data_IF_009127783923
#
_entry.id   IF_009127783923
#
_cell.length_a   1.000
_cell.length_b   1.000
_cell.length_c   1.000
_cell.angle_alpha   90.00
_cell.angle_beta   90.00
_cell.angle_gamma   90.00
#
_symmetry.space_group_name_H-M   'P 1'
#
loop_
_entity.id
_entity.type
_entity.pdbx_description
1 polymer ?
#
# COMPACT_ATOMS: atom_id res chain seq x y z
N UNK A 1 5.16 20.58 -22.73
CA UNK A 1 5.09 21.76 -21.64
C UNK A 1 3.89 21.08 -20.80
N UNK A 2 4.11 19.97 -19.93
CA UNK A 2 3.41 19.72 -18.86
C UNK A 2 3.49 21.00 -17.84
N UNK A 3 2.72 21.48 -18.10
CA UNK A 3 2.59 22.90 -17.04
C UNK A 3 2.46 22.03 -15.67
N UNK A 4 3.14 22.06 -14.48
CA UNK A 4 2.80 21.66 -13.10
C UNK A 4 1.36 21.52 -12.57
N UNK A 5 0.68 20.30 -13.05
CA UNK A 5 -0.34 19.82 -12.98
C UNK A 5 -1.61 20.24 -12.44
N UNK A 6 -2.73 19.79 -11.85
CA UNK A 6 -3.36 20.56 -11.33
C UNK A 6 -3.09 19.68 -9.64
N UNK A 7 -2.75 18.89 -9.55
CA UNK A 7 -1.92 17.61 -8.70
C UNK A 7 -1.36 18.89 -7.69
N UNK A 8 -0.10 19.45 -8.45
CA UNK A 8 0.54 20.27 -7.80
C UNK A 8 0.39 21.01 -6.96
N UNK A 9 -0.51 22.24 -7.67
CA UNK A 9 -1.56 23.16 -7.03
C UNK A 9 -2.23 23.18 -6.22
N UNK A 10 -3.02 22.06 -6.34
CA UNK A 10 -3.59 21.17 -4.86
C UNK A 10 -3.03 21.18 -3.48
N UNK A 11 -1.29 20.51 -3.90
CA UNK A 11 -0.36 20.16 -2.95
C UNK A 11 -0.06 21.79 -2.62
N UNK A 12 -0.19 22.80 -3.13
CA UNK A 12 0.41 24.00 -2.94
C UNK A 12 -0.46 24.41 -2.32
N UNK A 13 -2.13 24.46 -1.80
CA UNK A 13 -3.05 25.03 -1.42
C UNK A 13 -2.89 24.43 -0.12
N UNK A 14 -2.68 23.00 -0.25
CA UNK A 14 -2.56 22.61 1.31
C UNK A 14 -1.34 23.25 2.00
N UNK A 15 -0.36 23.34 1.39
CA UNK A 15 1.25 23.43 2.06
C UNK A 15 1.24 25.17 2.70
N UNK A 16 0.26 25.66 1.62
CA UNK A 16 -0.27 27.35 2.04
C UNK A 16 -0.91 27.50 3.06
N UNK A 17 -2.01 26.63 3.44
CA UNK A 17 -3.35 26.97 4.27
C UNK A 17 -2.59 25.76 5.81
N UNK A 18 -1.53 25.09 6.09
CA UNK A 18 -0.57 24.87 7.33
C UNK A 18 0.50 25.81 7.18
N UNK A 19 0.99 26.95 6.35
CA UNK A 19 1.95 28.05 6.83
C UNK A 19 0.79 29.09 7.30
N UNK A 20 -0.29 28.96 6.88
CA UNK A 20 -0.84 30.13 7.16
C UNK A 20 -1.53 29.84 9.03
N UNK A 21 -1.42 28.57 9.19
CA UNK A 21 -2.00 28.26 10.55
C UNK A 21 -0.65 27.83 11.36
N UNK A 22 0.84 28.09 10.95
CA UNK A 22 1.57 28.08 12.19
C UNK A 22 1.83 26.49 11.77
N UNK A 23 1.14 25.01 11.34
CA UNK A 23 1.28 23.69 11.65
C UNK A 23 2.61 23.14 10.54
N UNK A 24 2.90 22.02 10.87
CA UNK A 24 4.00 21.47 9.95
C UNK A 24 2.91 19.83 9.10
N UNK A 25 2.50 19.57 10.63
CA UNK A 25 1.78 18.06 9.99
C UNK A 25 0.28 18.45 9.69
N UNK A 26 -0.12 17.24 8.87
CA UNK A 26 -1.07 17.16 8.11
C UNK A 26 -2.41 16.94 9.04
N UNK A 27 -2.39 16.35 9.88
CA UNK A 27 -3.29 15.71 11.55
C UNK A 27 -3.42 17.32 12.02
N UNK A 28 -2.57 18.58 12.17
CA UNK A 28 -3.04 19.55 12.94
C UNK A 28 -3.46 20.58 12.43
N UNK A 29 -4.04 20.18 11.15
CA UNK A 29 -5.05 20.86 10.45
C UNK A 29 -6.70 20.87 10.69
N UNK A 30 -7.40 21.50 10.87
CA UNK A 30 -8.30 21.65 12.21
C UNK A 30 -9.97 21.12 11.06
N UNK A 31 -10.94 20.25 11.44
CA UNK A 31 -11.65 20.01 10.61
C UNK A 31 -12.62 21.29 9.77
N UNK A 32 -12.90 22.70 10.14
CA UNK A 32 -12.90 23.89 9.52
C UNK A 32 -11.93 24.60 8.89
N UNK A 33 -10.72 24.39 8.96
CA UNK A 33 -9.82 24.76 8.01
C UNK A 33 -9.87 23.95 6.64
N UNK A 34 -9.69 22.15 6.80
CA UNK A 34 -9.98 21.34 5.84
C UNK A 34 -11.00 21.84 5.42
N UNK A 35 -12.48 22.02 6.00
CA UNK A 35 -13.68 22.63 4.53
C UNK A 35 -13.50 23.73 4.37
N UNK A 36 -12.98 24.69 4.45
CA UNK A 36 -12.39 25.58 3.86
C UNK A 36 -11.79 25.16 2.35
N UNK A 37 -10.53 24.63 2.78
CA UNK A 37 -9.36 24.22 1.88
C UNK A 37 -10.42 23.20 0.73
N UNK A 38 -11.29 22.43 1.20
CA UNK A 38 -11.72 21.96 0.16
C UNK A 38 -12.62 22.59 -0.58
N UNK A 39 -13.09 23.64 -0.56
CA UNK A 39 -13.80 24.33 -1.08
C UNK A 39 -12.90 25.38 -2.24
N UNK A 40 -11.61 25.68 -1.61
CA UNK A 40 -10.98 26.04 -2.69
C UNK A 40 -10.24 25.21 -3.36
N UNK A 41 -9.89 24.00 -3.39
CA UNK A 41 -9.60 22.79 -4.34
C UNK A 41 -10.67 23.12 -5.16
N UNK A 42 -12.06 23.23 -4.94
CA UNK A 42 -13.25 22.59 -5.35
C UNK A 42 -12.83 24.01 -6.89
N UNK A 43 -12.83 25.32 -6.18
CA UNK A 43 -12.51 26.57 -7.26
C UNK A 43 -11.60 26.26 -8.32
N UNK A 44 -10.57 25.90 -7.36
CA UNK A 44 -9.31 25.52 -8.52
C UNK A 44 -9.48 24.74 -9.41
N UNK A 45 -9.97 23.77 -9.14
CA UNK A 45 -10.75 22.51 -10.17
C UNK A 45 -11.20 23.39 -11.48
N UNK A 46 -12.41 23.95 -10.99
CA UNK A 46 -13.31 24.77 -11.76
C UNK A 46 -12.75 25.43 -12.60
N UNK A 47 -11.13 26.30 -12.26
CA UNK A 47 -10.59 27.77 -12.84
C UNK A 47 -9.69 26.83 -13.83
N UNK A 48 -8.94 25.94 -13.62
CA UNK A 48 -8.38 24.86 -14.21
C UNK A 48 -8.90 23.83 -15.62
N UNK A 49 -9.95 23.24 -14.99
CA UNK A 49 -10.36 22.05 -15.99
C UNK A 49 -11.36 22.59 -16.59
N UNK A 50 -12.20 23.78 -16.21
CA UNK A 50 -13.42 24.43 -17.06
C UNK A 50 -14.20 23.80 -16.42
N UNK A 51 -14.63 22.49 -15.31
CA UNK A 51 -15.50 22.11 -15.14
C UNK A 51 -15.59 21.66 -13.48
N UNK A 52 -16.54 22.33 -12.91
CA UNK A 52 -16.75 21.96 -11.90
C UNK A 52 -16.46 20.32 -11.09
N UNK A 53 -15.77 20.22 -9.97
CA UNK A 53 -15.79 19.08 -9.30
C UNK A 53 -17.49 18.36 -8.98
N UNK A 54 -17.69 16.98 -9.44
CA UNK A 54 -19.10 16.67 -8.94
C UNK A 54 -19.59 16.81 -7.28
N UNK A 55 -20.59 17.06 -6.85
CA UNK A 55 -20.66 16.40 -5.62
C UNK A 55 -21.94 15.59 -5.35
N UNK A 56 -22.09 14.94 -6.34
CA UNK A 56 -23.14 13.75 -6.70
C UNK A 56 -22.18 12.82 -6.52
N UNK A 57 -22.22 11.64 -5.83
CA UNK A 57 -21.35 10.89 -5.56
C UNK A 57 -21.27 9.61 -6.60
N UNK A 58 -22.29 9.50 -6.85
CA UNK A 58 -22.33 8.52 -8.57
C UNK A 58 -21.73 8.94 -9.02
N UNK A 59 -21.95 10.58 -9.53
CA UNK A 59 -20.86 10.73 -10.89
C UNK A 59 -19.22 10.46 -10.47
N UNK A 60 -19.08 10.86 -8.60
CA UNK A 60 -17.96 10.78 -8.62
C UNK A 60 -17.25 9.59 -8.93
N UNK A 61 -18.07 8.69 -8.50
CA UNK A 61 -17.65 6.91 -8.46
C UNK A 61 -17.38 6.85 -10.08
N UNK A 62 -18.39 7.31 -10.97
CA UNK A 62 -18.33 6.87 -12.48
C UNK A 62 -17.00 7.77 -13.05
N UNK A 63 -16.80 8.61 -12.84
CA UNK A 63 -15.63 9.43 -13.13
C UNK A 63 -14.43 8.99 -12.76
N UNK A 64 -14.54 8.44 -11.15
CA UNK A 64 -13.37 7.65 -10.77
C UNK A 64 -12.91 6.51 -11.55
N UNK A 65 -13.65 5.37 -12.10
CA UNK A 65 -14.03 4.25 -12.93
C UNK A 65 -13.32 4.86 -14.10
N UNK A 66 -13.42 5.94 -14.99
CA UNK A 66 -13.19 6.46 -16.05
C UNK A 66 -11.96 6.34 -15.81
N UNK A 67 -11.61 7.08 -15.01
CA UNK A 67 -10.46 7.80 -14.83
C UNK A 67 -8.61 6.26 -14.48
N UNK A 68 -8.86 5.45 -13.54
CA UNK A 68 -8.66 4.28 -13.83
C UNK A 68 -8.55 3.33 -15.12
N UNK A 69 -9.66 3.02 -15.62
CA UNK A 69 -9.57 2.91 -16.68
C UNK A 69 -8.60 3.83 -18.25
N UNK A 70 -8.96 4.87 -17.90
CA UNK A 70 -8.39 5.68 -18.65
C UNK A 70 -6.63 5.70 -18.31
N UNK A 71 -5.87 4.93 -17.40
CA UNK A 71 -5.03 5.11 -17.14
C UNK A 71 -3.68 4.07 -17.74
N UNK A 72 -4.55 3.25 -18.17
CA UNK A 72 -4.35 2.07 -18.51
C UNK A 72 -3.38 2.52 -20.14
N UNK A 73 -3.85 3.90 -20.81
CA UNK A 73 -3.10 4.05 -21.72
C UNK A 73 -2.42 5.44 -21.41
N UNK A 74 -2.44 5.89 -20.65
CA UNK A 74 -1.03 6.75 -19.91
C UNK A 74 0.19 6.50 -20.16
N UNK A 75 1.22 7.27 -20.66
CA UNK A 75 2.29 7.16 -20.89
C UNK A 75 3.61 6.27 -19.93
N UNK A 76 3.00 6.54 -19.11
CA UNK A 76 3.47 5.72 -17.80
C UNK A 76 3.44 3.97 -17.50
N UNK A 77 2.56 4.16 -17.78
CA UNK A 77 1.45 2.75 -17.97
C UNK A 77 1.88 1.92 -18.96
N UNK A 78 2.11 2.74 -20.30
CA UNK A 78 2.56 1.70 -21.75
C UNK A 78 4.27 1.58 -21.35
N UNK A 79 5.12 2.38 -20.85
CA UNK A 79 6.30 2.51 -20.98
C UNK A 79 6.62 1.17 -20.09
N UNK A 80 6.09 0.73 -18.90
CA UNK A 80 6.10 0.34 -17.90
C UNK A 80 5.09 -1.61 -18.27
N UNK A 81 4.29 -1.42 -19.28
CA UNK A 81 4.33 -2.48 -20.14
C UNK A 81 5.31 -3.08 -20.77
N UNK A 82 5.91 -2.47 -22.00
CA UNK A 82 6.85 -2.52 -22.39
C UNK A 82 8.50 -3.28 -22.13
N UNK A 83 8.50 -2.26 -20.64
CA UNK A 83 9.52 -2.51 -19.69
C UNK A 83 9.13 -4.49 -19.53
N UNK A 84 7.72 -4.72 -18.40
CA UNK A 84 7.64 -5.84 -18.13
C UNK A 84 6.75 -6.73 -19.14
N UNK A 85 7.29 -6.56 -20.57
CA UNK A 85 6.52 -7.43 -21.52
C UNK A 85 5.31 -8.13 -21.11
N UNK A 86 3.88 -6.97 -20.74
CA UNK A 86 2.50 -7.20 -20.29
C UNK A 86 2.01 -6.63 -21.76
N UNK A 87 1.10 -7.58 -22.16
CA UNK A 87 -0.16 -7.30 -23.52
C UNK A 87 -0.68 -6.07 -22.91
N UNK A 88 -0.76 -5.48 -24.69
CA UNK A 88 -0.92 -4.23 -24.17
C UNK A 88 -2.86 -4.31 -24.30
N UNK A 89 -2.97 -5.70 -24.90
CA UNK A 89 -4.17 -5.87 -25.21
C UNK A 89 -5.07 -6.38 -24.22
N UNK A 90 -4.58 -6.65 -23.10
CA UNK A 90 -5.13 -6.70 -21.55
C UNK A 90 -5.87 -6.34 -20.90
N UNK A 91 -6.09 -4.99 -20.64
CA UNK A 91 -6.81 -3.92 -20.10
C UNK A 91 -6.26 -3.92 -18.97
N UNK A 92 -7.06 -3.42 -17.85
CA UNK A 92 -7.13 -3.04 -16.38
C UNK A 92 -8.48 -3.43 -16.17
N UNK A 93 -8.73 -3.45 -14.53
CA UNK A 93 -9.88 -3.45 -13.50
C UNK A 93 -10.06 -2.70 -12.90
N UNK A 94 -10.82 -2.62 -12.19
CA UNK A 94 -10.94 -1.51 -10.66
C UNK A 94 -12.14 -2.52 -10.03
N UNK A 95 -11.54 -2.36 -8.28
CA UNK A 95 -12.00 -2.68 -7.18
C UNK A 95 -13.00 -1.43 -6.53
N UNK A 96 -14.12 -1.26 -6.43
CA UNK A 96 -15.07 -0.44 -5.25
C UNK A 96 -15.30 -1.38 -3.70
N UNK A 97 -14.32 -0.18 -3.17
CA UNK A 97 -14.30 -1.23 -1.95
C UNK A 97 -14.45 0.21 -0.90
N UNK A 98 -15.16 -0.59 0.55
CA UNK A 98 -15.29 0.37 1.71
C UNK A 98 -14.46 1.06 1.97
N UNK A 99 -13.61 2.40 1.90
CA UNK A 99 -12.84 3.18 2.79
C UNK A 99 -12.57 2.88 3.99
N UNK A 100 -11.19 2.35 4.46
CA UNK A 100 -10.64 2.38 6.00
C UNK A 100 -9.87 3.42 6.47
N UNK A 101 -10.29 3.95 7.47
CA UNK A 101 -9.07 4.78 7.99
C UNK A 101 -7.95 4.49 8.96
N UNK A 102 -6.46 4.08 8.96
CA UNK A 102 -5.91 4.02 10.06
C UNK A 102 -5.54 5.00 10.32
N UNK A 103 -5.75 6.52 10.40
CA UNK A 103 -5.36 7.76 11.16
C UNK A 103 -6.58 8.50 12.00
N UNK A 104 -6.96 7.49 12.36
CA UNK A 104 -8.39 8.00 13.48
C UNK A 104 -7.85 8.07 14.72
N UNK A 105 -6.64 8.12 15.23
CA UNK A 105 -6.04 7.74 16.78
C UNK A 105 -5.24 6.50 16.64
N UNK A 106 -5.06 6.45 18.18
CA UNK A 106 -4.11 5.53 18.53
C UNK A 106 -4.41 4.27 18.56
N UNK A 107 -5.90 3.72 18.32
CA UNK A 107 -6.90 2.44 18.05
C UNK A 107 -6.50 2.46 16.39
N UNK A 108 -6.18 3.04 16.00
CA UNK A 108 -6.01 2.97 14.28
C UNK A 108 -4.79 2.43 14.09
N UNK A 109 -4.11 1.85 13.01
CA UNK A 109 -2.78 1.60 12.33
C UNK A 109 -3.19 1.15 10.32
N UNK A 110 -1.96 1.17 10.10
CA UNK A 110 -1.62 1.00 8.77
C UNK A 110 -0.46 0.22 8.51
N UNK A 111 -0.43 -1.01 7.88
CA UNK A 111 0.68 -1.21 7.35
C UNK A 111 0.78 -2.41 6.27
N UNK A 112 2.34 -2.97 6.38
CA UNK A 112 2.47 -3.83 4.73
C UNK A 112 3.27 -5.29 5.70
N UNK A 113 2.84 -6.76 4.79
CA UNK A 113 3.56 -7.40 5.74
C UNK A 113 3.61 -8.66 4.32
N UNK A 114 4.77 -9.29 4.30
CA UNK A 114 4.75 -10.47 3.27
C UNK A 114 4.75 -12.01 4.36
N UNK A 115 4.41 -12.54 3.71
CA UNK A 115 3.49 -14.59 4.47
C UNK A 115 5.02 -14.42 4.39
N UNK A 116 6.60 -14.12 4.08
CA UNK A 116 7.96 -14.82 4.25
C UNK A 116 8.70 -13.23 3.70
N UNK A 117 9.74 -13.66 4.53
CA UNK A 117 10.86 -12.09 3.94
C UNK A 117 11.34 -12.01 2.89
N UNK A 118 10.93 -11.16 1.94
CA UNK A 118 11.52 -10.82 1.00
C UNK A 118 13.23 -11.09 0.31
N UNK A 119 13.35 -10.43 1.55
CA UNK A 119 15.37 -10.21 0.87
C UNK A 119 16.41 -9.99 2.40
N UNK A 120 16.03 -10.27 3.48
CA UNK A 120 16.95 -10.28 4.29
C UNK A 120 17.29 -12.01 4.60
N UNK A 121 17.74 -12.77 5.74
CA UNK A 121 18.54 -13.38 5.94
C UNK A 121 17.35 -15.40 5.40
N UNK A 122 16.53 -14.70 4.53
CA UNK A 122 16.19 -15.57 3.81
C UNK A 122 14.96 -16.75 4.79
N UNK A 123 14.58 -15.96 6.15
CA UNK A 123 13.81 -17.13 7.13
C UNK A 123 12.44 -17.11 6.56
N UNK A 124 12.11 -18.01 7.02
CA UNK A 124 10.22 -18.57 6.90
C UNK A 124 9.95 -18.01 8.64
N UNK A 125 9.62 -16.76 8.16
CA UNK A 125 9.26 -15.66 9.09
C UNK A 125 8.24 -14.55 8.20
N UNK A 126 7.12 -14.53 9.06
CA UNK A 126 6.10 -13.47 8.80
C UNK A 126 6.59 -12.12 8.94
N UNK A 127 6.94 -11.21 7.99
CA UNK A 127 7.81 -9.97 7.76
C UNK A 127 6.74 -8.96 7.70
N UNK A 128 7.13 -7.75 8.40
CA UNK A 128 6.40 -6.83 7.77
C UNK A 128 6.50 -5.61 9.17
N UNK A 129 5.72 -4.31 8.17
CA UNK A 129 5.86 -3.47 9.24
C UNK A 129 4.67 -2.25 9.62
N UNK A 130 4.47 -1.55 10.55
CA UNK A 130 3.54 -0.73 10.71
C UNK A 130 3.35 0.66 11.04
N UNK A 131 2.67 1.29 10.85
CA UNK A 131 2.60 2.76 11.59
C UNK A 131 1.47 3.16 12.28
N UNK A 132 1.08 3.56 13.82
CA UNK A 132 0.18 3.74 14.31
C UNK A 132 -0.38 5.34 13.55
N UNK A 133 -1.66 5.21 13.79
CA UNK A 133 -2.69 7.01 13.02
C UNK A 133 -1.90 6.92 11.96
N UNK A 134 -2.29 6.20 11.22
CA UNK A 134 -1.52 6.65 9.97
C UNK A 134 -2.10 6.14 8.59
N UNK A 135 -2.18 6.74 7.50
CA UNK A 135 -2.72 6.29 6.53
C UNK A 135 -1.16 5.57 5.44
N UNK A 136 -1.83 4.35 4.31
CA UNK A 136 -0.47 3.51 3.46
C UNK A 136 0.34 4.70 3.04
N UNK A 137 -0.05 5.46 2.69
CA UNK A 137 1.19 6.83 2.35
C UNK A 137 2.27 7.26 3.02
N UNK A 138 2.11 7.25 4.42
CA UNK A 138 2.79 7.36 5.07
C UNK A 138 3.85 6.44 5.37
N UNK A 139 3.44 5.00 5.53
CA UNK A 139 4.29 4.06 5.17
C UNK A 139 4.90 3.95 4.19
N UNK A 140 4.88 4.68 2.89
CA UNK A 140 6.08 4.24 1.83
C UNK A 140 6.42 5.43 1.89
N UNK A 141 5.50 6.95 2.29
CA UNK A 141 6.41 8.05 2.45
C UNK A 141 7.90 7.98 3.02
N UNK A 142 8.11 6.86 3.57
CA UNK A 142 9.16 7.06 4.87
C UNK A 142 9.47 8.30 5.63
N UNK A 143 8.38 8.84 5.62
CA UNK A 143 8.25 10.23 6.70
C UNK A 143 8.49 9.79 8.30
N UNK A 144 7.63 8.82 8.52
CA UNK A 144 8.11 7.63 9.45
C UNK A 144 8.77 6.58 10.09
N UNK A 145 9.48 6.44 10.56
CA UNK A 145 9.85 4.85 10.97
C UNK A 145 8.96 4.00 11.45
N UNK A 146 8.47 2.76 10.68
CA UNK A 146 7.81 2.03 10.67
C UNK A 146 8.10 1.26 12.04
N UNK A 147 7.02 0.51 12.55
CA UNK A 147 7.48 -0.41 13.48
C UNK A 147 7.32 -2.31 13.41
N UNK A 148 7.97 -2.92 13.44
CA UNK A 148 8.12 -3.89 13.32
C UNK A 148 6.55 -4.60 13.79
N UNK A 149 5.87 -5.56 12.99
CA UNK A 149 4.38 -6.37 12.92
C UNK A 149 4.71 -7.34 14.45
N UNK A 150 6.22 -8.24 14.30
CA UNK A 150 6.28 -9.29 15.61
C UNK A 150 7.89 -9.41 15.84
N UNK A 151 8.26 -9.94 16.87
CA UNK A 151 9.39 -10.20 17.07
C UNK A 151 10.58 -10.13 15.94
N UNK A 152 10.29 -11.33 15.35
CA UNK A 152 10.88 -11.80 14.37
C UNK A 152 11.38 -11.08 13.04
N UNK A 153 10.22 -9.56 12.90
CA UNK A 153 11.18 -8.51 11.72
C UNK A 153 11.60 -7.66 12.56
N UNK A 154 12.18 -7.70 13.88
CA UNK A 154 12.85 -6.33 14.34
C UNK A 154 14.00 -6.68 13.51
N UNK A 155 14.50 -5.35 13.67
CA UNK A 155 16.18 -5.26 12.89
C UNK A 155 16.92 -4.12 14.17
N UNK A 156 17.99 -3.95 14.17
CA UNK A 156 18.54 -3.25 15.08
C UNK A 156 18.23 -1.32 15.12
N UNK A 157 18.00 -1.12 13.70
CA UNK A 157 16.90 -0.01 13.79
C UNK A 157 15.73 0.48 14.02
N UNK A 158 14.93 -0.92 14.54
CA UNK A 158 13.20 -0.98 15.11
C UNK A 158 13.10 -1.32 16.01
N UNK A 159 14.56 -2.27 16.76
CA UNK A 159 14.28 -3.09 17.99
C UNK A 159 13.89 -2.40 19.16
N UNK A 160 13.75 -1.13 19.10
CA UNK A 160 13.60 -0.67 20.27
C UNK A 160 12.04 0.42 20.52
N UNK A 161 11.14 -0.21 18.80
CA UNK A 161 9.62 0.29 18.75
C UNK A 161 8.70 -1.02 19.33
N UNK A 162 7.86 -0.76 19.71
CA UNK A 162 6.50 -2.06 20.03
C UNK A 162 5.89 -2.74 18.83
N UNK A 163 6.23 -3.83 18.72
CA UNK A 163 5.97 -4.52 18.31
C UNK A 163 4.34 -4.55 17.96
N UNK A 164 3.40 -4.72 16.77
CA UNK A 164 1.93 -4.72 16.42
C UNK A 164 1.38 -6.08 17.35
N UNK A 165 2.05 -7.06 17.37
CA UNK A 165 2.07 -8.27 18.59
C UNK A 165 1.90 -8.12 19.61
N UNK A 166 2.29 -6.75 20.33
CA UNK A 166 2.59 -6.54 21.53
C UNK A 166 1.58 -5.40 21.31
N UNK A 167 1.22 -4.36 20.43
CA UNK A 167 0.56 -3.17 20.85
C UNK A 167 -0.79 -3.50 20.40
N UNK A 168 -1.19 -4.09 19.65
CA UNK A 168 -3.05 -4.65 18.82
C UNK A 168 -2.75 -6.16 19.27
N UNK A 169 -2.67 -6.82 19.73
CA UNK A 169 -2.59 -8.55 19.89
C UNK A 169 -3.86 -9.47 19.25
N UNK A 170 -4.77 -8.85 19.27
CA UNK A 170 -5.86 -9.60 18.53
C UNK A 170 -5.85 -9.05 17.19
N UNK A 171 -5.78 -7.93 16.11
CA UNK A 171 -5.44 -7.70 15.14
C UNK A 171 -4.32 -8.58 14.17
N UNK A 172 -3.51 -8.73 15.24
CA UNK A 172 -2.14 -9.42 14.97
C UNK A 172 -2.18 -10.95 14.57
N UNK A 173 -3.07 -11.47 15.43
CA UNK A 173 -3.49 -12.65 15.61
C UNK A 173 -3.72 -13.29 14.50
N UNK A 174 -5.05 -12.29 13.92
CA UNK A 174 -6.11 -12.58 12.74
C UNK A 174 -5.34 -12.13 11.55
N UNK A 175 -4.27 -11.07 11.69
CA UNK A 175 -3.14 -10.78 10.48
C UNK A 175 -2.50 -12.41 9.92
N UNK A 176 -2.05 -12.83 11.42
CA UNK A 176 -0.65 -14.02 11.07
C UNK A 176 -1.91 -15.12 10.55
N UNK A 177 -2.93 -15.28 11.09
CA UNK A 177 -4.18 -16.27 10.13
C UNK A 177 -4.22 -16.25 9.06
N UNK A 178 -4.76 -14.96 8.49
CA UNK A 178 -4.75 -14.79 6.92
C UNK A 178 -3.91 -14.92 6.64
N UNK A 179 -2.30 -14.78 6.65
CA UNK A 179 -1.75 -14.42 5.58
C UNK A 179 -1.43 -16.00 5.70
N UNK A 180 -1.74 -16.40 6.58
CA UNK A 180 -0.95 -18.77 6.56
C UNK A 180 -2.12 -19.23 5.06
N UNK A 181 -3.60 -18.54 5.23
CA UNK A 181 -4.48 -18.59 4.67
C UNK A 181 -4.51 -18.49 3.17
N UNK A 182 -3.81 -17.44 2.94
CA UNK A 182 -3.43 -16.55 1.72
C UNK A 182 -2.43 -17.60 0.87
N UNK A 183 -1.14 -17.67 1.62
CA UNK A 183 0.16 -18.18 1.00
C UNK A 183 -0.91 -19.85 0.77
N UNK A 184 -1.29 -20.42 1.56
CA UNK A 184 -2.17 -21.75 1.27
C UNK A 184 -2.93 -21.95 0.12
N UNK A 185 -3.52 -20.87 0.04
CA UNK A 185 -4.60 -20.57 -1.55
C UNK A 185 -4.27 -20.30 -2.45
N UNK A 186 -2.71 -19.20 -2.43
CA UNK A 186 -2.65 -19.21 -4.01
C UNK A 186 -0.96 -19.89 -4.13
N UNK A 187 -0.73 -20.60 -2.96
CA UNK A 187 0.89 -21.57 -3.48
C UNK A 187 1.90 -20.28 -3.39
N UNK A 188 1.82 -19.97 -2.94
CA UNK A 188 3.07 -18.74 -2.80
C UNK A 188 3.09 -17.15 -1.97
N UNK A 189 4.13 -17.04 -1.37
CA UNK A 189 4.77 -15.34 -0.68
C UNK A 189 3.51 -14.40 -0.93
N UNK A 190 2.82 -13.76 -0.04
CA UNK A 190 1.85 -12.86 -0.28
C UNK A 190 2.92 -11.70 0.37
N UNK A 191 2.69 -10.11 -0.93
CA UNK A 191 2.16 -9.36 -0.11
C UNK A 191 0.99 -8.78 0.13
N UNK A 192 1.50 -8.30 1.59
CA UNK A 192 -0.14 -7.87 2.20
C UNK A 192 -0.58 -6.23 2.41
N UNK A 193 -1.68 -5.51 2.28
CA UNK A 193 -1.83 -4.14 2.67
C UNK A 193 -2.79 -4.71 3.88
N UNK A 194 -2.79 -4.16 4.89
CA UNK A 194 -3.80 -3.87 5.61
C UNK A 194 -4.14 -2.35 6.58
N UNK A 195 -4.85 -2.48 7.02
CA UNK A 195 -5.97 -1.55 7.51
C UNK A 195 -5.96 -1.56 9.06
N UNK A 196 -5.94 -1.02 10.05
CA UNK A 196 -6.61 -1.88 11.49
C UNK A 196 -7.45 -0.24 12.20
N UNK A 197 -8.61 -0.22 12.04
CA UNK A 197 -9.71 1.07 12.61
C UNK A 197 -10.46 0.23 13.75
N UNK A 198 -10.35 1.25 14.59
CA UNK A 198 -10.75 1.18 16.11
C UNK A 198 -10.40 -0.53 16.40
N UNK A 199 -9.45 -0.97 16.19
CA UNK A 199 -9.04 -2.16 16.74
C UNK A 199 -9.52 -3.17 15.80
N UNK A 200 -9.81 -3.25 15.15
CA UNK A 200 -10.76 -3.96 13.93
C UNK A 200 -9.74 -4.19 12.32
N UNK A 201 -9.30 -4.98 12.14
CA UNK A 201 -8.47 -5.18 11.13
C UNK A 201 -9.10 -5.29 9.46
N UNK A 202 -8.66 -4.99 8.63
CA UNK A 202 -9.39 -5.06 7.42
C UNK A 202 -8.02 -5.04 6.63
N UNK A 203 -8.31 -6.13 5.46
CA UNK A 203 -7.64 -6.23 3.91
C UNK A 203 -7.96 -5.71 3.21
N UNK A 204 -6.44 -4.57 2.59
CA UNK A 204 -7.08 -3.81 1.83
C UNK A 204 -6.14 -4.43 0.40
N UNK A 205 -5.26 -5.42 0.57
CA UNK A 205 -4.78 -5.58 -0.72
C UNK A 205 -3.86 -6.85 -0.61
N UNK A 206 -3.78 -7.94 -1.40
CA UNK A 206 -2.99 -9.37 -1.26
C UNK A 206 -2.25 -9.28 -3.04
N UNK A 207 -1.10 -9.43 -3.13
CA UNK A 207 -0.42 -10.25 -4.45
C UNK A 207 0.94 -10.85 -4.27
N UNK A 208 1.17 -11.37 -5.54
CA UNK A 208 2.15 -12.43 -4.99
C UNK A 208 3.57 -11.24 -4.84
N UNK A 209 4.12 -11.91 -3.79
CA UNK A 209 5.35 -10.73 -3.35
C UNK A 209 6.40 -10.77 -4.17
N UNK A 210 6.86 -9.73 -4.52
CA UNK A 210 8.32 -9.42 -4.90
C UNK A 210 9.30 -9.81 -4.23
N UNK A 211 10.64 -10.22 -4.75
CA UNK A 211 11.86 -10.82 -4.17
C UNK A 211 12.71 -10.73 -4.34
N UNK A 212 13.92 -10.97 -3.91
CA UNK A 212 15.32 -10.62 -4.92
C UNK A 212 15.85 -12.40 -5.43
N UNK A 213 16.79 -12.47 -5.93
CA UNK A 213 16.97 -14.18 -6.29
C UNK A 213 17.60 -14.96 -5.39
N UNK A 214 18.10 -14.48 -4.52
CA UNK A 214 18.60 -15.60 -3.28
C UNK A 214 17.70 -15.75 -2.53
N UNK A 215 16.17 -15.28 -2.24
CA UNK A 215 14.93 -15.16 -1.75
C UNK A 215 14.10 -16.13 -2.70
N UNK A 216 14.13 -16.14 -3.76
CA UNK A 216 13.49 -16.41 -4.87
C UNK A 216 13.82 -17.88 -4.60
N UNK A 217 15.04 -18.32 -4.47
CA UNK A 217 14.97 -19.60 -4.83
C UNK A 217 15.44 -20.21 -2.82
N UNK A 218 15.32 -19.59 -2.48
CA UNK A 218 15.32 -20.71 -0.83
C UNK A 218 13.45 -20.76 -0.57
N UNK A 219 13.08 -19.85 -1.17
CA UNK A 219 11.29 -19.94 -0.75
C UNK A 219 10.50 -20.89 -1.40
N UNK A 220 11.43 -20.98 -2.48
CA UNK A 220 11.01 -21.98 -3.42
C UNK A 220 11.26 -23.66 -3.12
N UNK A 221 12.34 -23.39 -2.69
CA UNK A 221 13.33 -24.85 -1.78
C UNK A 221 12.08 -24.70 -0.44
N UNK A 222 11.79 -23.96 0.31
CA UNK A 222 11.29 -24.08 1.35
C UNK A 222 9.71 -24.79 0.75
N UNK A 223 9.29 -24.13 0.30
CA UNK A 223 7.61 -24.31 -0.24
C UNK A 223 7.82 -25.86 -0.90
N UNK A 224 8.59 -26.53 -2.02
CA UNK A 224 8.73 -27.53 -2.32
C UNK A 224 8.79 -28.41 -0.58
N UNK A 225 9.66 -28.28 0.46
CA UNK A 225 9.52 -29.63 1.52
C UNK A 225 8.48 -28.96 2.54
N UNK A 226 7.37 -28.24 2.70
CA UNK A 226 6.42 -28.30 3.19
C UNK A 226 5.27 -28.62 2.04
N UNK A 227 5.68 -28.94 1.40
CA UNK A 227 4.70 -29.81 0.14
C UNK A 227 3.57 -28.84 -0.22
N UNK A 228 3.85 -27.51 -0.36
CA UNK A 228 2.79 -26.43 -0.73
C UNK A 228 2.91 -26.52 -2.33
N UNK A 229 4.23 -26.34 -3.43
CA UNK A 229 4.33 -26.56 -4.36
C UNK A 229 5.14 -27.86 -4.74
N UNK A 230 4.98 -28.48 -6.33
CA UNK A 230 5.91 -29.14 -6.48
C UNK A 230 7.43 -28.83 -7.10
N UNK A 231 8.23 -29.75 -7.07
CA UNK A 231 9.21 -29.65 -7.75
C UNK A 231 9.94 -28.53 -9.14
N UNK A 232 8.64 -29.38 -10.21
CA UNK A 232 8.40 -28.92 -11.10
C UNK A 232 8.09 -27.03 -10.76
N UNK A 233 7.16 -27.04 -10.15
CA UNK A 233 6.71 -25.27 -10.39
C UNK A 233 7.91 -24.78 -9.60
N UNK A 234 8.78 -25.19 -8.36
CA UNK A 234 9.70 -24.75 -7.76
C UNK A 234 10.98 -24.18 -8.83
N UNK A 235 10.88 -25.15 -9.79
CA UNK A 235 12.19 -24.27 -10.91
C UNK A 235 11.55 -23.55 -11.99
N UNK A 236 10.05 -24.00 -12.28
CA UNK A 236 9.40 -22.65 -12.93
C UNK A 236 8.74 -21.35 -12.31
N UNK A 237 9.32 -21.03 -11.16
CA UNK A 237 9.07 -19.97 -10.33
C UNK A 237 9.96 -19.05 -10.47
N UNK A 238 11.75 -19.67 -10.38
CA UNK A 238 12.83 -18.87 -10.41
C UNK A 238 13.07 -18.56 -12.09
N UNK A 239 12.94 -17.83 -12.01
CA UNK A 239 13.24 -16.66 -13.83
C UNK A 239 15.22 -17.08 -13.46
N UNK A 240 15.76 -16.87 -14.85
CA UNK A 240 17.44 -17.12 -15.35
C UNK A 240 18.02 -15.85 -14.39
N UNK A 241 17.10 -14.76 -14.87
CA UNK A 241 17.50 -12.95 -14.42
C UNK A 241 17.60 -13.26 -12.61
N UNK A 242 17.09 -14.14 -12.25
CA UNK A 242 16.96 -14.32 -10.32
C UNK A 242 18.20 -14.99 -10.03
N UNK A 243 18.76 -15.40 -10.78
CA UNK A 243 20.44 -16.43 -10.85
C UNK A 243 21.45 -15.37 -10.99
N UNK A 244 21.61 -14.72 -11.51
CA UNK A 244 22.57 -13.79 -11.64
C UNK A 244 22.93 -12.66 -10.49
#
# INVERSE_FOLDING_TARGET
KEGKGIRHQIEHLFEKKKKSLGVTEDTDVGAEDLKDLCEDMKKLVKKVLGKSFPDDGEKQLWGGLGAVFASWNGMRAILYREVEGIPHEWGTAVNVQTMVFGNMGDTCATGVAFSRDPGRDHKDIFYGEYLVNAQGEDVVAGIRTPAPINKASQSDNNKHLVTLEKFMPKPYKELNAIQKRLECHYHDMQDIEFTIEDHKLFMLQCRVGKRNGTAAVRIAVDMVKEKLITVKEAVCRVSGDQLD
#
